data_IF_728424922206
#
_entry.id   IF_728424922206
#
_cell.length_a   1.000
_cell.length_b   1.000
_cell.length_c   1.000
_cell.angle_alpha   90.00
_cell.angle_beta   90.00
_cell.angle_gamma   90.00
#
_symmetry.space_group_name_H-M   'P 1'
#
loop_
_entity.id
_entity.type
_entity.pdbx_description
1 polymer ?
#
# COMPACT_ATOMS: atom_id res chain seq x y z
N UNK A 1 -4.83 14.10 10.26
CA UNK A 1 -3.50 13.09 9.18
C UNK A 1 -4.13 11.79 8.15
N UNK A 2 -4.27 12.57 7.03
CA UNK A 2 -4.84 11.58 6.45
C UNK A 2 -3.70 10.75 5.79
N UNK A 3 -4.34 9.56 5.23
CA UNK A 3 -3.18 8.24 4.86
C UNK A 3 -2.84 8.63 3.16
N UNK A 4 -1.59 8.67 2.76
CA UNK A 4 -1.26 8.98 1.34
C UNK A 4 -0.93 7.45 0.46
N UNK A 5 -1.04 7.19 -0.82
CA UNK A 5 -0.86 6.28 -1.23
C UNK A 5 0.41 6.64 -2.23
N UNK A 6 1.41 5.76 -2.26
CA UNK A 6 2.44 5.44 -2.80
C UNK A 6 1.89 4.91 -4.41
N UNK A 7 2.14 6.16 -5.38
CA UNK A 7 2.18 5.03 -6.70
C UNK A 7 2.61 4.45 -7.29
N UNK A 8 3.60 4.01 -6.75
CA UNK A 8 4.78 3.05 -7.37
C UNK A 8 4.57 1.82 -6.32
N UNK A 9 3.79 1.63 -5.54
CA UNK A 9 3.94 0.55 -4.64
C UNK A 9 2.41 0.11 -3.99
N UNK A 10 1.43 1.22 -3.86
CA UNK A 10 0.04 1.72 -3.20
C UNK A 10 0.24 1.29 -2.17
N UNK A 11 1.09 1.29 -0.97
CA UNK A 11 1.27 1.36 -0.17
C UNK A 11 0.55 2.45 0.64
N UNK A 12 0.08 2.66 1.68
CA UNK A 12 -0.87 3.73 2.59
C UNK A 12 0.45 3.88 3.52
N UNK A 13 0.84 5.36 3.61
CA UNK A 13 1.48 5.93 4.66
C UNK A 13 1.45 6.98 4.97
N UNK A 14 1.23 7.63 6.50
CA UNK A 14 1.05 9.07 6.74
C UNK A 14 2.30 9.72 6.98
N UNK A 15 3.74 9.38 6.43
CA UNK A 15 4.74 10.01 6.41
C UNK A 15 4.80 10.87 5.07
N UNK A 16 6.08 11.49 4.73
CA UNK A 16 6.32 12.16 3.22
C UNK A 16 7.46 10.70 2.68
N UNK A 17 7.57 9.45 3.32
CA UNK A 17 8.22 9.27 2.47
C UNK A 17 7.51 7.62 2.30
N UNK A 18 7.44 6.69 1.17
CA UNK A 18 7.31 5.18 0.82
C UNK A 18 7.78 4.39 1.94
N UNK A 19 7.63 3.66 2.88
CA UNK A 19 7.94 2.33 3.43
C UNK A 19 8.80 1.48 3.00
N UNK A 20 8.41 1.14 1.60
CA UNK A 20 8.64 0.24 1.38
C UNK A 20 9.07 0.53 -0.08
N UNK A 21 9.22 1.22 -0.91
CA UNK A 21 10.05 1.31 -2.30
C UNK A 21 11.05 2.74 -2.06
N UNK A 22 10.78 3.64 -0.81
CA UNK A 22 11.51 4.52 -0.60
C UNK A 22 11.33 6.28 -1.49
N UNK A 23 10.02 5.83 -2.32
CA UNK A 23 9.86 6.92 -3.16
C UNK A 23 8.98 8.33 -2.39
N UNK A 24 8.95 9.29 -2.78
CA UNK A 24 7.73 10.43 -2.58
C UNK A 24 6.83 10.93 -3.29
N UNK A 25 7.02 10.01 -4.29
CA UNK A 25 5.45 9.97 -5.31
C UNK A 25 4.18 9.67 -4.60
N UNK A 26 3.80 10.62 -3.80
CA UNK A 26 2.33 10.34 -2.48
C UNK A 26 1.46 11.15 -2.75
N UNK A 27 0.55 10.58 -3.21
CA UNK A 27 -0.98 10.76 -3.25
C UNK A 27 -2.22 10.90 -2.51
N UNK A 28 -2.74 11.32 -2.20
CA UNK A 28 -4.08 11.54 -1.37
C UNK A 28 -5.17 11.03 -2.08
N UNK A 29 -5.32 11.20 -3.35
CA UNK A 29 -6.25 10.47 -4.12
C UNK A 29 -6.09 8.97 -4.59
N UNK A 30 -6.79 8.37 -3.36
CA UNK A 30 -6.96 7.08 -3.89
C UNK A 30 -8.12 6.49 -3.64
N UNK A 31 -8.56 5.24 -4.34
CA UNK A 31 -9.84 4.56 -4.07
C UNK A 31 -9.49 3.18 -3.70
N UNK A 32 -10.51 2.31 -2.69
CA UNK A 32 -10.12 1.24 -2.44
C UNK A 32 -9.18 0.93 -1.15
N UNK A 33 -9.45 0.09 -0.28
CA UNK A 33 -8.53 -0.42 0.57
C UNK A 33 -8.93 -1.81 0.86
N UNK A 34 -7.42 -2.35 0.87
CA UNK A 34 -6.82 -3.72 1.29
C UNK A 34 -6.04 -3.51 2.56
N UNK A 35 -6.06 -4.57 3.46
CA UNK A 35 -5.11 -4.79 4.84
C UNK A 35 -4.84 -6.02 4.60
N UNK A 36 -3.61 -6.24 3.99
CA UNK A 36 -3.04 -7.54 4.32
C UNK A 36 -2.37 -7.67 5.77
N UNK A 37 -3.34 -8.54 6.46
CA UNK A 37 -2.63 -8.94 7.97
C UNK A 37 -1.48 -10.09 7.47
N UNK A 38 -2.11 -11.10 6.64
CA UNK A 38 -0.72 -12.00 6.37
C UNK A 38 -1.04 -12.35 4.94
N UNK A 39 0.62 -12.18 4.38
CA UNK A 39 0.64 -12.11 2.55
C UNK A 39 0.79 -13.61 2.49
N UNK A 40 1.51 -14.65 2.90
CA UNK A 40 1.52 -15.49 2.75
C UNK A 40 0.33 -16.77 2.96
N UNK A 41 -0.44 -16.69 3.79
CA UNK A 41 -1.77 -17.30 3.65
C UNK A 41 -3.04 -16.28 2.68
N UNK A 42 -2.68 -15.35 2.27
CA UNK A 42 -3.59 -14.67 1.68
C UNK A 42 -3.52 -14.63 0.50
N UNK A 43 -4.64 -14.99 -0.69
CA UNK A 43 -4.43 -15.67 -2.04
C UNK A 43 -4.96 -14.19 -2.39
N UNK A 44 -5.43 -13.25 -1.98
CA UNK A 44 -5.93 -12.06 -2.63
C UNK A 44 -3.87 -11.45 -2.28
N UNK A 45 -3.51 -11.17 -1.93
CA UNK A 45 -2.26 -10.90 -1.24
C UNK A 45 -1.39 -11.56 -2.76
N UNK A 46 -1.05 -12.61 -2.77
CA UNK A 46 -0.52 -13.27 -4.00
C UNK A 46 -0.74 -12.77 -5.12
N UNK A 47 -2.04 -12.57 -5.28
CA UNK A 47 -2.66 -12.21 -6.66
C UNK A 47 -2.51 -10.70 -7.03
N UNK A 48 -2.02 -10.13 -5.83
CA UNK A 48 -1.76 -8.67 -6.16
C UNK A 48 -0.42 -8.66 -6.46
N UNK A 49 0.42 -9.83 -5.84
CA UNK A 49 1.77 -9.40 -5.54
C UNK A 49 2.48 -9.06 -4.50
N UNK A 50 1.69 -8.55 -3.86
CA UNK A 50 2.22 -8.06 -1.89
C UNK A 50 2.54 -9.23 -1.23
N UNK A 51 4.47 -8.96 -1.03
CA UNK A 51 4.84 -9.43 -0.19
C UNK A 51 4.91 -9.16 1.30
N UNK A 52 4.39 -8.39 1.98
CA UNK A 52 4.73 -7.42 3.04
C UNK A 52 3.14 -6.90 3.70
N UNK A 53 3.53 -7.73 4.45
CA UNK A 53 1.92 -6.61 5.44
C UNK A 53 1.75 -5.43 5.63
N UNK A 54 0.54 -4.84 5.54
CA UNK A 54 0.37 -3.34 5.08
C UNK A 54 -0.76 -3.18 4.95
N UNK A 55 -1.54 -2.14 4.64
CA UNK A 55 -2.74 -0.74 4.26
C UNK A 55 -2.32 -0.63 3.16
N UNK A 56 -2.52 -1.15 1.41
CA UNK A 56 -2.38 -0.49 0.36
C UNK A 56 -3.85 0.25 -0.28
N UNK A 57 -4.11 0.98 -1.25
CA UNK A 57 -4.37 1.58 -2.52
C UNK A 57 -4.88 0.55 -3.48
N UNK A 58 -6.25 0.62 -3.84
CA UNK A 58 -6.21 -0.18 -5.17
C UNK A 58 -6.15 0.42 -6.43
N UNK A 59 -6.43 1.38 -6.35
CA UNK A 59 -6.78 2.41 -7.76
C UNK A 59 -6.43 3.91 -7.43
#
# INVERSE_FOLDING_TARGET
MSLKACRSCKVLTDGDTCPICKGKDLSEDYMGLIIVLDPESSELAKKLGIEAKGRYAIK
#
